data_IF_626941179644
#
_entry.id   IF_626941179644
#
_cell.length_a   1.000
_cell.length_b   1.000
_cell.length_c   1.000
_cell.angle_alpha   90.00
_cell.angle_beta   90.00
_cell.angle_gamma   90.00
#
_symmetry.space_group_name_H-M   'P 1'
#
loop_
_entity.id
_entity.type
_entity.pdbx_description
1 polymer ?
#
# COMPACT_ATOMS: atom_id res chain seq x y z
N UNK A 1 64.96 7.59 30.68
CA UNK A 1 64.34 8.46 31.14
C UNK A 1 63.22 7.68 31.95
N UNK A 2 62.34 8.14 33.21
CA UNK A 2 61.50 7.61 34.37
C UNK A 2 60.72 6.73 33.55
N UNK A 3 60.41 5.43 34.32
CA UNK A 3 59.41 5.69 35.23
C UNK A 3 58.10 5.68 34.91
N UNK A 4 56.44 4.85 35.16
CA UNK A 4 56.68 4.18 36.41
C UNK A 4 55.39 3.04 35.74
N UNK A 5 55.35 1.93 36.77
CA UNK A 5 54.63 0.52 36.46
C UNK A 5 53.16 1.45 37.38
N UNK A 6 52.35 0.28 36.94
CA UNK A 6 50.75 0.31 37.41
C UNK A 6 50.46 0.41 38.63
N UNK A 7 49.22 0.31 39.66
CA UNK A 7 48.45 -0.69 39.26
C UNK A 7 47.07 -0.98 39.68
N UNK A 8 46.76 -2.27 39.29
CA UNK A 8 45.24 -2.24 39.37
C UNK A 8 44.75 -2.53 41.02
N UNK A 9 43.32 -2.27 41.24
CA UNK A 9 42.55 -3.26 41.98
C UNK A 9 40.97 -3.02 41.97
N UNK A 10 40.33 -3.86 42.83
CA UNK A 10 40.36 -5.03 43.07
C UNK A 10 38.95 -6.11 42.87
N UNK A 11 38.78 -7.22 42.91
CA UNK A 11 37.71 -8.45 42.86
C UNK A 11 37.29 -8.92 44.39
N UNK A 12 36.09 -8.26 44.80
CA UNK A 12 35.05 -9.94 45.35
C UNK A 12 33.65 -8.87 45.27
N UNK A 13 32.85 -9.91 44.55
CA UNK A 13 32.11 -11.10 45.95
C UNK A 13 30.82 -10.42 46.47
N UNK A 14 29.73 -11.47 46.02
CA UNK A 14 28.58 -10.86 46.81
C UNK A 14 27.90 -10.27 46.79
N UNK A 15 26.59 -9.90 46.46
CA UNK A 15 25.39 -11.50 46.69
C UNK A 15 24.29 -11.25 45.31
N UNK A 16 23.86 -12.14 44.68
CA UNK A 16 22.74 -12.89 43.82
C UNK A 16 21.95 -12.58 44.76
N UNK A 17 20.58 -11.70 44.70
CA UNK A 17 19.82 -11.58 45.47
C UNK A 17 18.86 -11.22 44.28
N UNK A 18 18.05 -12.13 43.95
CA UNK A 18 16.85 -12.36 43.29
C UNK A 18 15.51 -11.87 44.17
N UNK A 19 15.47 -10.44 43.56
CA UNK A 19 14.34 -9.31 43.72
C UNK A 19 13.67 -9.31 42.39
N UNK A 20 12.49 -9.67 42.40
CA UNK A 20 11.49 -9.80 41.53
C UNK A 20 10.82 -8.61 41.07
N UNK A 21 10.55 -7.98 40.08
CA UNK A 21 10.71 -6.22 40.02
C UNK A 21 10.43 -5.15 38.81
N UNK A 22 10.23 -6.04 37.71
CA UNK A 22 9.75 -4.84 36.56
C UNK A 22 9.51 -5.78 35.24
N UNK A 23 8.09 -5.91 34.90
CA UNK A 23 7.53 -7.01 33.89
C UNK A 23 6.97 -5.48 32.92
N UNK A 24 7.00 -4.35 33.38
CA UNK A 24 6.16 -3.28 33.23
C UNK A 24 6.94 -2.39 31.73
N UNK A 25 7.76 -3.24 30.97
CA UNK A 25 8.55 -2.44 29.79
C UNK A 25 7.26 -2.64 28.50
N UNK A 26 6.48 -2.80 27.98
CA UNK A 26 5.73 -2.87 27.37
C UNK A 26 4.26 -2.07 27.63
N UNK A 27 3.92 -0.92 26.98
CA UNK A 27 3.03 0.09 26.30
C UNK A 27 2.03 -0.80 26.59
N UNK A 28 0.57 -0.65 27.41
CA UNK A 28 -0.60 -1.28 27.09
C UNK A 28 -1.00 -1.32 25.79
N UNK A 29 -0.66 -0.30 24.96
CA UNK A 29 -1.31 -0.30 23.53
C UNK A 29 -0.87 -1.85 22.79
N UNK A 30 0.63 -1.91 23.40
CA UNK A 30 1.85 -2.96 22.31
C UNK A 30 1.20 -4.17 23.11
N UNK A 31 0.95 -4.12 24.46
CA UNK A 31 0.67 -5.69 24.97
C UNK A 31 -0.93 -5.83 24.76
N UNK A 32 -1.84 -5.32 24.00
CA UNK A 32 -3.07 -5.79 23.85
C UNK A 32 -2.66 -6.25 22.32
N UNK A 33 -1.90 -5.82 21.30
CA UNK A 33 -0.99 -5.95 19.86
C UNK A 33 -0.88 -6.92 20.07
N UNK A 34 -0.27 -8.28 21.42
CA UNK A 34 0.68 -9.22 21.31
C UNK A 34 -0.52 -10.43 21.95
N UNK A 35 -1.28 -9.81 22.48
CA UNK A 35 -2.75 -10.47 22.69
C UNK A 35 -3.46 -10.42 21.98
N UNK A 36 -4.13 -10.03 20.83
CA UNK A 36 -4.89 -9.81 20.28
C UNK A 36 -4.91 -10.40 18.83
N UNK A 37 -3.22 -10.44 18.11
CA UNK A 37 -3.05 -10.93 17.01
C UNK A 37 -2.18 -12.03 17.28
N UNK A 38 -2.37 -13.51 16.07
CA UNK A 38 -1.43 -14.78 15.60
C UNK A 38 -1.62 -15.78 17.02
N UNK A 39 -2.95 -16.07 17.01
CA UNK A 39 -2.74 -17.65 17.64
C UNK A 39 -2.43 -17.87 16.41
N UNK A 40 -1.70 -18.97 15.64
CA UNK A 40 -1.55 -19.81 14.61
C UNK A 40 -1.24 -21.31 14.96
N UNK A 41 -2.19 -21.65 16.30
CA UNK A 41 -2.08 -22.79 16.62
C UNK A 41 -2.59 -23.84 15.46
N UNK A 42 -1.82 -25.05 14.86
CA UNK A 42 -2.12 -25.48 13.77
C UNK A 42 -2.22 -27.27 14.81
N UNK A 43 -3.16 -27.39 15.30
CA UNK A 43 -3.27 -28.71 15.89
C UNK A 43 -3.01 -30.16 14.98
N UNK A 44 -1.98 -30.23 15.86
CA UNK A 44 -1.06 -31.72 15.03
C UNK A 44 -2.18 -33.30 15.80
N UNK A 45 -3.04 -33.41 14.96
CA UNK A 45 -3.73 -34.31 15.29
C UNK A 45 -2.84 -35.68 15.17
N UNK A 46 -2.53 -36.27 16.13
CA UNK A 46 -1.58 -37.82 16.32
C UNK A 46 -2.92 -38.91 17.06
N UNK A 47 -3.34 -39.85 16.41
CA UNK A 47 -3.58 -41.58 16.73
C UNK A 47 -3.93 -42.53 15.68
N UNK A 48 -3.51 -43.53 16.04
CA UNK A 48 -3.37 -44.56 15.13
C UNK A 48 -4.72 -45.40 15.82
N UNK A 49 -5.48 -46.40 14.25
CA UNK A 49 -6.31 -47.59 14.10
C UNK A 49 -6.82 -48.22 15.01
N UNK A 50 -8.17 -48.62 14.78
CA UNK A 50 -8.64 -49.81 15.15
C UNK A 50 -9.59 -50.11 14.58
N UNK A 51 -10.18 -51.67 14.28
CA UNK A 51 -10.68 -52.59 13.28
C UNK A 51 -12.13 -52.70 13.40
N UNK A 52 -12.27 -52.88 12.26
CA UNK A 52 -13.99 -53.41 11.92
C UNK A 52 -14.62 -54.27 12.91
N UNK A 53 -16.03 -54.82 12.97
CA UNK A 53 -17.11 -54.75 11.62
C UNK A 53 -18.75 -54.43 11.37
N UNK A 54 -19.33 -54.59 10.71
CA UNK A 54 -20.73 -54.29 10.27
C UNK A 54 -21.63 -55.95 10.93
N UNK A 55 -22.79 -55.77 10.77
CA UNK A 55 -23.58 -56.42 10.05
C UNK A 55 -25.11 -55.89 9.25
N UNK A 56 -25.10 -56.22 8.16
CA UNK A 56 -26.61 -56.69 6.73
C UNK A 56 -27.79 -55.78 7.02
N UNK A 57 -28.30 -56.03 6.13
CA UNK A 57 -29.89 -54.94 5.82
C UNK A 57 -30.50 -55.11 4.31
N UNK A 58 -30.59 -55.84 3.82
CA UNK A 58 -31.42 -56.31 2.48
C UNK A 58 -32.33 -55.63 1.95
N UNK A 59 -31.90 -55.33 0.18
CA UNK A 59 -33.21 -55.54 -0.41
C UNK A 59 -33.71 -54.48 -0.93
N UNK A 60 -34.11 -54.08 -2.35
CA UNK A 60 -34.72 -54.86 -3.41
C UNK A 60 -34.28 -53.66 -4.77
N UNK A 61 -34.06 -53.94 -6.09
CA UNK A 61 -34.38 -52.87 -7.31
C UNK A 61 -33.52 -53.46 -8.54
N UNK A 62 -34.34 -53.27 -9.31
CA UNK A 62 -33.40 -53.93 -10.90
C UNK A 62 -34.16 -52.41 -12.09
N UNK A 63 -33.65 -52.98 -13.47
CA UNK A 63 -32.17 -52.96 -13.57
C UNK A 63 -32.08 -51.82 -14.82
N UNK A 64 -30.98 -51.17 -15.11
CA UNK A 64 -30.62 -50.78 -17.21
C UNK A 64 -29.89 -49.52 -17.06
N UNK A 65 -28.70 -49.58 -17.08
CA UNK A 65 -27.54 -49.44 -18.21
C UNK A 65 -27.58 -48.48 -18.97
N UNK A 66 -26.21 -47.36 -19.20
CA UNK A 66 -25.53 -47.58 -19.96
C UNK A 66 -24.16 -47.00 -19.16
N UNK A 67 -23.09 -47.82 -19.74
CA UNK A 67 -21.44 -47.20 -19.00
C UNK A 67 -20.49 -46.72 -19.47
N UNK A 68 -19.72 -46.26 -19.17
CA UNK A 68 -17.65 -46.37 -19.64
C UNK A 68 -17.35 -45.82 -18.00
N UNK A 69 -16.18 -46.79 -18.05
CA UNK A 69 -15.42 -46.63 -16.43
C UNK A 69 -14.25 -45.42 -17.17
N UNK A 70 -13.96 -44.31 -16.04
CA UNK A 70 -12.67 -44.08 -16.49
C UNK A 70 -11.80 -44.38 -15.06
N UNK A 71 -10.12 -44.35 -15.88
CA UNK A 71 -9.46 -44.98 -14.70
C UNK A 71 -9.26 -43.99 -13.47
N UNK A 72 -8.89 -44.31 -12.42
CA UNK A 72 -8.40 -43.25 -11.43
C UNK A 72 -7.64 -42.46 -11.22
N UNK A 73 -7.87 -40.68 -11.38
CA UNK A 73 -6.74 -39.94 -11.49
C UNK A 73 -6.21 -39.54 -10.23
N UNK A 74 -5.10 -39.84 -9.55
CA UNK A 74 -4.59 -39.49 -8.47
C UNK A 74 -5.05 -38.50 -8.11
N UNK A 75 -5.85 -38.08 -6.78
CA UNK A 75 -5.65 -36.82 -5.72
C UNK A 75 -4.53 -36.17 -5.88
N UNK A 76 -4.16 -34.55 -5.88
CA UNK A 76 -3.41 -33.80 -5.83
C UNK A 76 -4.53 -32.64 -4.62
N UNK A 77 -3.64 -32.12 -3.37
CA UNK A 77 -4.08 -31.31 -2.71
C UNK A 77 -4.94 -30.02 -3.14
N UNK A 78 -5.95 -29.31 -2.26
CA UNK A 78 -6.27 -28.51 -2.67
C UNK A 78 -5.98 -26.29 -2.58
N UNK A 79 -6.62 -26.05 -3.58
CA UNK A 79 -6.36 -24.48 -2.57
C UNK A 79 -5.52 -23.25 -3.10
N UNK A 80 -4.65 -23.96 -4.51
CA UNK A 80 -3.68 -22.65 -5.03
C UNK A 80 -4.66 -22.23 -5.92
N UNK A 81 -5.25 -23.13 -6.73
CA UNK A 81 -5.75 -22.45 -8.32
C UNK A 81 -6.50 -21.67 -8.36
N UNK A 82 -7.65 -21.35 -7.18
CA UNK A 82 -8.87 -20.21 -7.82
C UNK A 82 -8.26 -18.78 -7.90
N UNK A 83 -7.24 -18.28 -6.71
CA UNK A 83 -6.64 -17.01 -7.34
C UNK A 83 -6.26 -16.92 -8.58
N UNK A 84 -5.36 -17.70 -9.00
CA UNK A 84 -5.02 -17.57 -10.38
C UNK A 84 -6.03 -18.13 -11.40
N UNK A 85 -6.88 -18.64 -11.31
CA UNK A 85 -8.53 -18.74 -12.42
C UNK A 85 -8.98 -17.42 -12.29
N UNK A 86 -9.00 -16.99 -11.15
CA UNK A 86 -9.77 -15.34 -11.54
C UNK A 86 -8.82 -14.50 -12.45
N UNK A 87 -7.71 -14.91 -12.28
CA UNK A 87 -6.56 -13.78 -12.56
C UNK A 87 -6.68 -13.88 -14.12
N UNK A 88 -6.28 -15.47 -14.36
CA UNK A 88 -6.83 -16.07 -15.93
C UNK A 88 -8.34 -15.59 -16.48
N UNK A 89 -9.59 -15.94 -16.02
CA UNK A 89 -10.79 -15.40 -16.47
C UNK A 89 -10.61 -14.20 -16.71
N UNK A 90 -10.35 -13.10 -15.65
CA UNK A 90 -10.42 -11.34 -16.07
C UNK A 90 -9.22 -11.31 -17.28
N UNK A 91 -8.31 -11.99 -17.08
CA UNK A 91 -7.28 -11.95 -18.59
C UNK A 91 -7.70 -12.40 -19.92
N UNK A 92 -8.51 -13.38 -19.92
CA UNK A 92 -8.91 -14.42 -20.69
C UNK A 92 -10.13 -13.26 -21.27
N UNK A 93 -10.43 -12.88 -20.65
CA UNK A 93 -12.53 -11.67 -20.90
C UNK A 93 -11.45 -10.83 -22.24
N UNK A 94 -10.89 -10.35 -21.66
CA UNK A 94 -10.03 -9.03 -22.11
C UNK A 94 -8.85 -8.92 -23.41
N UNK A 95 -8.21 -10.71 -23.19
CA UNK A 95 -7.51 -11.10 -24.50
C UNK A 95 -8.10 -12.05 -25.57
N UNK A 96 -9.22 -12.14 -25.51
CA UNK A 96 -9.67 -13.19 -26.23
C UNK A 96 -10.19 -12.63 -27.67
N UNK A 97 -10.45 -10.97 -27.57
CA UNK A 97 -10.60 -10.45 -28.43
C UNK A 97 -9.84 -10.23 -29.83
N UNK A 98 -8.21 -9.96 -29.56
CA UNK A 98 -6.58 -9.18 -30.39
C UNK A 98 -5.93 -9.97 -30.31
N UNK A 99 -5.08 -10.22 -31.90
CA UNK A 99 -3.88 -10.25 -31.52
C UNK A 99 -3.04 -8.91 -30.93
N UNK A 100 -2.40 -8.44 -30.28
CA UNK A 100 -1.73 -7.95 -29.69
C UNK A 100 -0.54 -7.69 -30.50
N UNK A 101 -0.68 -6.42 -31.60
CA UNK A 101 0.55 -6.17 -32.77
C UNK A 101 0.31 -4.57 -32.12
N UNK A 102 1.23 -3.83 -31.56
CA UNK A 102 1.60 -2.48 -31.64
C UNK A 102 1.49 -1.69 -32.50
N UNK A 103 1.76 -2.17 -33.60
CA UNK A 103 2.38 -1.31 -35.03
C UNK A 103 1.14 -1.48 -35.89
N UNK A 104 -0.55 -2.28 -35.42
CA UNK A 104 -1.49 -1.60 -36.15
C UNK A 104 -2.28 -0.83 -35.35
N UNK A 105 -2.47 0.56 -36.05
CA UNK A 105 -3.67 1.33 -34.93
C UNK A 105 -4.86 1.00 -34.28
N UNK A 106 -5.30 -0.15 -35.28
CA UNK A 106 -7.12 -0.51 -33.99
C UNK A 106 -6.54 -0.90 -32.76
N UNK A 107 -5.19 -1.35 -32.68
CA UNK A 107 -5.04 -2.73 -31.54
C UNK A 107 -3.82 -1.84 -30.45
N UNK A 108 -3.80 -0.41 -30.49
CA UNK A 108 -2.99 0.39 -29.61
C UNK A 108 -3.64 0.41 -28.06
N UNK A 109 -4.85 0.40 -28.37
CA UNK A 109 -5.75 0.50 -27.22
C UNK A 109 -5.56 -0.76 -26.17
N UNK A 110 -5.63 -2.00 -26.77
CA UNK A 110 -6.11 -3.10 -26.27
C UNK A 110 -3.93 -3.36 -25.80
N UNK A 111 -3.52 -3.28 -26.56
CA UNK A 111 -1.64 -3.43 -26.49
C UNK A 111 -1.46 -2.37 -25.17
N UNK A 112 -1.76 -1.27 -25.01
CA UNK A 112 -1.30 -0.31 -24.03
C UNK A 112 -2.08 -1.03 -22.54
N UNK A 113 -3.54 -1.30 -22.43
CA UNK A 113 -4.37 -1.88 -21.53
C UNK A 113 -3.76 -3.22 -20.96
N UNK A 114 -3.09 -4.08 -21.73
CA UNK A 114 -2.44 -5.51 -21.70
C UNK A 114 -1.50 -4.94 -20.93
N UNK A 115 -0.95 -3.98 -21.00
CA UNK A 115 0.46 -3.07 -20.15
C UNK A 115 0.14 -2.98 -19.11
N UNK A 116 -0.87 -2.40 -18.74
CA UNK A 116 -1.35 -1.65 -17.44
C UNK A 116 -2.13 -2.56 -17.09
N UNK A 117 -3.17 -4.08 -17.27
CA UNK A 117 -3.96 -4.98 -16.70
C UNK A 117 -2.20 -6.03 -15.90
N UNK A 118 -1.54 -6.23 -16.46
CA UNK A 118 -0.46 -7.12 -16.24
C UNK A 118 0.59 -6.38 -15.12
N UNK A 119 0.57 -5.07 -15.30
CA UNK A 119 1.09 -4.44 -13.77
C UNK A 119 0.11 -4.60 -13.01
N UNK A 120 -1.13 -4.27 -13.07
CA UNK A 120 -2.19 -3.67 -12.08
C UNK A 120 -2.21 -5.65 -11.38
N UNK A 121 -2.65 -6.52 -12.32
CA UNK A 121 -2.70 -7.71 -11.95
C UNK A 121 -1.40 -8.30 -10.26
N UNK A 122 0.09 -7.42 -10.75
CA UNK A 122 0.68 -8.05 -9.59
C UNK A 122 1.23 -7.04 -8.56
N UNK A 123 0.41 -5.64 -8.61
CA UNK A 123 0.84 -4.57 -7.69
C UNK A 123 -0.50 -3.82 -7.09
N UNK A 124 -1.40 -4.53 -6.95
CA UNK A 124 -2.87 -4.44 -6.54
C UNK A 124 -3.47 -5.36 -6.32
N UNK A 125 -4.35 -4.81 -5.04
CA UNK A 125 -4.94 -5.89 -4.06
C UNK A 125 -6.59 -5.99 -4.71
N UNK A 126 -6.88 -5.02 -5.52
CA UNK A 126 -8.81 -4.73 -6.11
C UNK A 126 -8.68 -4.39 -7.23
N UNK A 127 -7.97 -4.89 -8.96
CA UNK A 127 -7.82 -3.94 -10.03
C UNK A 127 -8.86 -4.02 -10.62
N UNK A 128 -9.87 -5.05 -10.10
CA UNK A 128 -10.94 -4.72 -10.60
C UNK A 128 -12.22 -3.79 -10.47
N UNK A 129 -12.11 -2.69 -9.32
CA UNK A 129 -12.62 -1.40 -8.66
C UNK A 129 -11.57 0.00 -9.35
N UNK A 130 -10.86 -0.60 -9.98
CA UNK A 130 -10.08 0.94 -10.60
C UNK A 130 -10.05 0.96 -11.88
N UNK A 131 -10.39 -0.40 -12.74
CA UNK A 131 -10.12 -0.98 -13.99
C UNK A 131 -11.29 0.14 -14.99
N UNK A 132 -12.32 0.11 -14.51
CA UNK A 132 -13.20 1.31 -15.47
C UNK A 132 -12.67 2.83 -15.82
N UNK A 133 -12.16 3.17 -14.14
CA UNK A 133 -11.61 4.76 -14.65
C UNK A 133 -10.09 4.66 -15.65
N UNK A 134 -9.59 3.72 -15.38
CA UNK A 134 -8.22 3.32 -16.01
C UNK A 134 -8.45 2.77 -17.43
N UNK A 135 -9.38 2.48 -18.30
CA UNK A 135 -9.65 2.10 -19.62
C UNK A 135 -10.14 3.59 -20.02
N UNK A 136 -11.10 4.44 -19.20
CA UNK A 136 -11.32 5.73 -19.65
C UNK A 136 -10.59 6.99 -19.92
N UNK A 137 -9.83 6.74 -18.64
CA UNK A 137 -8.30 7.26 -18.61
C UNK A 137 -7.58 7.37 -19.79
N UNK A 138 -7.10 6.04 -20.45
CA UNK A 138 -6.27 5.20 -21.27
C UNK A 138 -6.70 5.79 -22.61
N UNK A 139 -7.75 5.13 -22.59
CA UNK A 139 -8.74 6.31 -24.45
C UNK A 139 -8.23 7.21 -24.81
N UNK A 140 -8.76 8.44 -23.68
CA UNK A 140 -8.38 9.31 -23.95
C UNK A 140 -6.64 10.09 -23.72
N UNK A 141 -5.89 9.16 -23.34
CA UNK A 141 -4.67 9.53 -23.32
C UNK A 141 -3.89 8.86 -24.42
N UNK A 142 -4.26 7.53 -25.47
CA UNK A 142 -3.92 6.96 -26.44
C UNK A 142 -3.95 8.14 -27.47
N UNK A 143 -5.42 8.77 -27.35
CA UNK A 143 -6.01 10.00 -28.28
C UNK A 143 -4.89 10.92 -28.34
N UNK A 144 -4.70 11.14 -27.19
CA UNK A 144 -3.47 12.49 -27.65
C UNK A 144 -2.08 12.71 -27.57
N UNK A 145 -1.62 11.62 -26.91
CA UNK A 145 -0.59 11.52 -26.65
C UNK A 145 0.07 9.60 -26.77
N UNK A 146 -0.07 9.19 -28.37
CA UNK A 146 -0.27 7.63 -28.32
C UNK A 146 0.99 6.65 -28.10
N UNK A 147 2.14 7.56 -28.51
CA UNK A 147 3.57 7.27 -28.22
C UNK A 147 3.75 7.31 -26.59
N UNK A 148 3.63 7.93 -25.97
CA UNK A 148 4.14 7.97 -24.39
C UNK A 148 2.56 6.87 -23.79
N UNK A 149 2.03 6.89 -24.34
CA UNK A 149 1.06 5.50 -23.73
C UNK A 149 1.73 4.00 -24.11
N UNK A 150 2.39 3.88 -25.28
CA UNK A 150 2.90 3.05 -25.96
C UNK A 150 3.98 2.32 -24.63
N UNK A 151 4.94 3.76 -24.24
CA UNK A 151 6.19 3.78 -23.71
C UNK A 151 5.62 3.12 -22.47
N UNK A 152 4.89 3.61 -21.94
CA UNK A 152 4.05 3.56 -19.81
C UNK A 152 3.63 2.00 -19.90
N UNK A 153 3.05 1.41 -21.18
CA UNK A 153 2.48 -0.42 -21.94
C UNK A 153 4.11 -0.63 -21.36
N UNK A 154 5.08 -0.37 -22.31
CA UNK A 154 5.90 -1.55 -22.20
C UNK A 154 7.05 -1.60 -20.87
N UNK A 155 6.77 -0.27 -20.38
CA UNK A 155 7.27 -0.59 -19.14
C UNK A 155 6.37 -1.37 -18.27
N UNK A 156 5.08 -1.15 -17.93
CA UNK A 156 4.16 -2.07 -17.50
C UNK A 156 4.00 -3.23 -17.60
N UNK A 157 4.73 -3.92 -18.84
CA UNK A 157 4.93 -5.48 -19.24
C UNK A 157 6.62 -5.24 -18.81
N UNK A 158 7.43 -5.56 -19.13
CA UNK A 158 9.00 -5.00 -18.18
C UNK A 158 8.48 -5.53 -16.93
N UNK A 159 8.40 -4.44 -16.33
CA UNK A 159 8.14 -4.63 -14.73
C UNK A 159 7.22 -5.82 -14.52
N UNK A 160 6.50 -6.47 -15.29
CA UNK A 160 5.11 -7.30 -14.58
C UNK A 160 5.96 -8.91 -14.64
N UNK A 161 6.80 -9.29 -15.84
CA UNK A 161 7.09 -10.09 -16.03
C UNK A 161 8.91 -10.48 -15.68
N UNK A 162 10.03 -9.75 -15.04
CA UNK A 162 11.06 -9.87 -15.03
C UNK A 162 11.38 -9.08 -13.59
N UNK A 163 12.56 -9.15 -12.91
CA UNK A 163 13.03 -8.44 -11.93
C UNK A 163 14.26 -7.95 -12.77
N UNK A 164 14.90 -8.13 -13.82
CA UNK A 164 16.13 -7.43 -14.46
C UNK A 164 15.16 -6.59 -15.47
N UNK A 165 14.65 -5.41 -14.81
CA UNK A 165 14.17 -4.59 -15.70
C UNK A 165 15.17 -4.03 -16.80
N UNK A 166 14.72 -3.93 -18.19
CA UNK A 166 14.96 -2.91 -18.97
C UNK A 166 14.05 -1.43 -18.75
N UNK A 167 14.96 -0.46 -18.07
CA UNK A 167 14.12 0.83 -17.83
C UNK A 167 14.67 1.65 -18.85
N UNK A 168 14.83 1.28 -20.65
CA UNK A 168 15.03 2.41 -21.17
C UNK A 168 13.66 3.17 -21.83
N UNK A 169 12.83 2.81 -21.98
CA UNK A 169 11.79 3.16 -21.85
C UNK A 169 10.82 3.95 -21.20
N UNK A 170 11.32 3.46 -19.82
CA UNK A 170 11.05 4.28 -18.63
C UNK A 170 12.16 5.32 -18.47
N UNK A 171 13.53 5.52 -18.37
CA UNK A 171 14.42 6.35 -18.68
C UNK A 171 13.87 7.55 -19.83
N UNK A 172 13.72 7.42 -21.05
CA UNK A 172 13.33 7.87 -22.38
C UNK A 172 12.05 9.31 -21.76
N UNK A 173 10.85 8.71 -21.01
CA UNK A 173 9.64 8.83 -20.69
C UNK A 173 10.51 9.88 -19.31
N UNK A 174 10.49 9.43 -18.40
CA UNK A 174 11.27 10.45 -17.40
C UNK A 174 11.44 11.57 -17.76
N UNK A 175 12.48 11.58 -18.57
CA UNK A 175 13.13 12.96 -19.36
C UNK A 175 12.66 13.87 -19.86
N UNK A 176 10.88 13.14 -20.63
CA UNK A 176 10.03 13.83 -21.54
C UNK A 176 9.43 14.53 -19.96
N UNK A 177 8.75 14.23 -19.24
CA UNK A 177 8.16 14.90 -18.32
C UNK A 177 9.00 15.33 -17.31
N UNK A 178 10.15 15.17 -17.26
CA UNK A 178 11.37 16.44 -16.45
C UNK A 178 11.42 17.13 -17.36
N UNK A 179 11.68 17.31 -18.62
CA UNK A 179 11.35 18.68 -19.79
C UNK A 179 9.99 19.21 -19.51
N UNK A 180 9.31 18.58 -19.62
CA UNK A 180 8.04 19.50 -18.99
C UNK A 180 8.11 20.41 -18.02
N UNK A 181 7.98 19.85 -16.97
CA UNK A 181 8.25 19.93 -15.55
C UNK A 181 9.25 21.60 -15.29
N UNK A 182 10.72 21.41 -15.76
CA UNK A 182 11.56 22.56 -15.74
C UNK A 182 10.74 23.55 -16.99
N UNK A 183 10.39 23.12 -17.71
CA UNK A 183 9.73 24.49 -18.82
C UNK A 183 8.39 25.06 -18.44
N UNK A 184 7.45 24.29 -17.02
CA UNK A 184 6.71 24.96 -16.43
C UNK A 184 6.87 25.78 -14.92
N UNK A 185 7.98 25.40 -14.53
CA UNK A 185 9.14 26.26 -13.67
C UNK A 185 9.73 27.43 -13.92
N UNK A 186 10.33 27.48 -15.41
CA UNK A 186 10.31 28.29 -15.81
C UNK A 186 9.69 29.78 -16.06
N UNK A 187 8.50 28.72 -17.09
CA UNK A 187 7.35 29.59 -17.09
C UNK A 187 6.43 30.06 -15.81
N UNK A 188 6.30 29.93 -14.63
CA UNK A 188 5.98 29.96 -13.61
C UNK A 188 4.39 29.91 -14.49
N UNK A 189 4.05 28.92 -14.49
CA UNK A 189 2.93 28.51 -14.78
C UNK A 189 1.67 28.37 -13.38
N UNK A 190 0.75 28.93 -13.85
CA UNK A 190 -0.19 28.46 -12.81
C UNK A 190 -1.89 27.66 -13.18
N UNK A 191 -2.57 27.70 -12.09
CA UNK A 191 -3.74 26.69 -12.38
C UNK A 191 -3.44 25.93 -13.49
N UNK A 192 -5.10 26.01 -14.23
CA UNK A 192 -5.15 24.80 -14.94
C UNK A 192 -3.80 24.38 -15.88
N UNK A 193 -2.91 25.29 -16.03
CA UNK A 193 -1.54 25.36 -17.22
C UNK A 193 -0.62 24.36 -16.47
N UNK A 194 -0.55 24.54 -15.11
CA UNK A 194 0.36 23.81 -13.92
C UNK A 194 -0.46 22.41 -13.45
N UNK A 195 -2.00 22.55 -13.76
CA UNK A 195 -2.60 20.99 -13.66
C UNK A 195 -2.26 20.47 -14.97
N UNK A 196 -2.10 20.72 -15.91
CA UNK A 196 -1.64 19.80 -16.86
C UNK A 196 -0.25 19.82 -17.39
N UNK A 197 0.46 19.84 -16.84
CA UNK A 197 2.05 19.21 -15.83
C UNK A 197 1.95 18.12 -15.08
N UNK A 198 1.64 18.60 -14.47
CA UNK A 198 0.81 17.00 -13.34
C UNK A 198 0.11 15.92 -14.08
N UNK A 199 -0.93 15.81 -15.34
CA UNK A 199 -1.13 15.04 -15.78
C UNK A 199 -0.88 13.50 -16.19
N UNK A 200 0.29 13.11 -15.63
CA UNK A 200 0.96 12.14 -15.78
C UNK A 200 1.67 11.78 -14.25
N UNK A 201 1.60 12.63 -12.97
CA UNK A 201 2.31 12.22 -12.00
C UNK A 201 2.32 10.73 -11.66
N UNK A 202 0.49 10.18 -11.56
CA UNK A 202 0.43 8.96 -10.78
C UNK A 202 1.22 8.09 -11.62
N UNK A 203 1.45 8.33 -12.32
CA UNK A 203 2.02 6.88 -13.88
C UNK A 203 4.11 7.37 -13.39
N UNK A 204 4.14 8.47 -12.68
CA UNK A 204 5.74 8.40 -12.86
C UNK A 204 6.46 7.64 -11.34
N UNK A 205 5.22 7.69 -10.73
CA UNK A 205 5.84 7.77 -8.94
C UNK A 205 5.43 5.89 -8.88
N UNK A 206 5.49 4.87 -10.13
CA UNK A 206 5.29 3.87 -9.83
C UNK A 206 6.29 3.02 -10.06
N UNK A 207 7.29 3.36 -10.22
CA UNK A 207 8.43 2.81 -10.03
C UNK A 207 9.69 3.78 -9.10
N UNK A 208 10.46 2.75 -8.25
CA UNK A 208 11.15 3.18 -7.48
C UNK A 208 11.92 4.06 -7.63
N UNK A 209 12.55 4.34 -8.72
CA UNK A 209 13.94 4.64 -9.03
C UNK A 209 14.11 6.27 -9.04
N UNK A 210 13.30 6.97 -8.64
CA UNK A 210 13.80 8.71 -8.68
C UNK A 210 12.38 9.23 -7.71
N UNK A 211 11.69 8.34 -7.20
CA UNK A 211 10.57 9.07 -6.37
C UNK A 211 10.72 10.38 -5.86
N UNK A 212 11.62 10.41 -5.23
CA UNK A 212 12.25 11.59 -3.86
C UNK A 212 12.15 12.89 -4.66
N UNK A 213 13.27 12.85 -6.02
CA UNK A 213 13.91 13.85 -7.14
C UNK A 213 12.56 14.34 -7.84
N UNK A 214 11.84 13.43 -8.08
CA UNK A 214 10.60 13.66 -9.35
C UNK A 214 9.77 14.54 -8.00
N UNK A 215 9.23 14.06 -7.16
CA UNK A 215 8.85 14.70 -6.22
C UNK A 215 8.78 15.92 -5.64
N UNK A 216 10.31 16.11 -5.49
CA UNK A 216 10.74 17.54 -5.12
C UNK A 216 10.62 18.23 -6.34
N UNK A 217 11.35 17.93 -7.83
CA UNK A 217 10.91 18.75 -8.99
C UNK A 217 8.48 19.03 -8.92
N UNK A 218 8.03 18.15 -8.54
CA UNK A 218 6.68 18.83 -8.52
C UNK A 218 5.86 19.25 -7.83
N UNK A 219 6.81 19.45 -6.64
CA UNK A 219 5.84 20.08 -5.25
C UNK A 219 5.69 21.58 -5.67
N UNK A 220 6.77 22.75 -6.15
CA UNK A 220 6.25 23.72 -6.18
C UNK A 220 4.89 23.75 -7.80
N UNK A 221 4.99 22.87 -8.37
CA UNK A 221 4.16 22.88 -9.78
C UNK A 221 2.46 22.29 -8.67
N UNK A 222 2.87 21.69 -7.61
CA UNK A 222 1.39 20.63 -7.08
C UNK A 222 0.73 22.64 -6.78
N UNK A 223 1.51 23.07 -5.81
CA UNK A 223 1.39 24.14 -5.25
C UNK A 223 0.99 25.30 -6.09
N UNK A 224 1.39 25.63 -7.53
CA UNK A 224 0.83 26.51 -8.77
C UNK A 224 -0.10 25.97 -9.54
N UNK A 225 -0.96 24.67 -9.37
CA UNK A 225 -2.12 24.07 -9.47
C UNK A 225 -3.09 24.37 -9.00
N UNK A 226 -3.21 24.47 -7.74
CA UNK A 226 -4.17 24.77 -6.74
C UNK A 226 -4.36 25.88 -6.79
N UNK A 227 -5.68 26.45 -6.32
CA UNK A 227 -6.64 27.50 -6.47
C UNK A 227 -6.50 28.14 -5.12
N UNK A 228 -5.98 27.66 -4.37
CA UNK A 228 -6.01 28.38 -2.80
C UNK A 228 -4.71 29.37 -2.42
N UNK A 229 -4.76 30.38 -1.81
CA UNK A 229 -4.25 31.67 -1.88
C UNK A 229 -2.65 31.66 -1.86
N UNK A 230 -2.02 32.39 -2.08
CA UNK A 230 -0.48 32.29 -2.03
C UNK A 230 -0.13 32.19 -0.36
N UNK A 231 0.74 31.73 -0.12
CA UNK A 231 0.93 31.57 1.76
C UNK A 231 0.08 30.67 2.39
N UNK A 232 -1.48 30.26 2.23
CA UNK A 232 -2.13 28.68 2.63
C UNK A 232 -1.34 28.10 2.73
N UNK A 233 -1.41 26.46 3.48
CA UNK A 233 -1.41 25.05 3.30
C UNK A 233 -2.51 24.53 2.48
N UNK A 234 -2.00 23.58 1.56
CA UNK A 234 -2.83 22.79 0.88
C UNK A 234 -3.60 21.80 2.19
N UNK A 235 -5.06 21.94 1.61
CA UNK A 235 -6.05 21.08 2.75
C UNK A 235 -5.99 19.64 2.56
N UNK A 236 -5.44 18.84 2.75
CA UNK A 236 -4.87 17.85 2.88
C UNK A 236 -6.65 16.97 2.57
N UNK A 237 -7.39 16.47 3.54
CA UNK A 237 -8.56 15.86 3.44
C UNK A 237 -9.29 16.19 2.14
N UNK A 238 -9.26 17.37 1.54
CA UNK A 238 -9.62 17.93 0.33
C UNK A 238 -8.70 17.51 -0.81
N UNK A 239 -7.38 17.31 -1.05
CA UNK A 239 -6.75 17.00 -2.35
C UNK A 239 -6.70 15.45 -2.10
N UNK A 240 -7.02 14.62 -0.79
CA UNK A 240 -6.94 13.28 -0.94
C UNK A 240 -8.55 12.35 -1.19
N UNK A 241 -9.51 13.17 -2.15
CA UNK A 241 -10.92 13.37 -2.21
C UNK A 241 -11.11 14.04 -3.90
N UNK A 242 -9.91 14.64 -3.94
CA UNK A 242 -9.62 15.57 -5.75
C UNK A 242 -9.43 14.94 -6.52
N UNK A 243 -8.29 16.04 -7.46
CA UNK A 243 -7.86 15.60 -8.50
C UNK A 243 -7.02 13.99 -8.59
N UNK A 244 -6.89 12.77 -9.28
CA UNK A 244 -6.23 11.77 -8.69
C UNK A 244 -4.61 12.37 -9.28
N UNK A 245 -3.84 13.06 -9.70
CA UNK A 245 -2.70 13.57 -9.63
C UNK A 245 -1.91 14.21 -8.49
N UNK A 246 -2.71 14.91 -7.58
CA UNK A 246 -2.52 15.88 -6.76
C UNK A 246 -2.86 14.51 -5.63
N UNK A 247 -4.00 14.50 -5.65
CA UNK A 247 -4.01 12.98 -4.45
C UNK A 247 -3.04 12.38 -4.65
N UNK A 248 -2.73 11.26 -5.61
CA UNK A 248 -1.35 10.66 -5.78
C UNK A 248 -0.15 11.36 -5.39
N UNK A 249 -0.03 12.69 -5.24
CA UNK A 249 1.49 13.62 -5.40
C UNK A 249 1.40 13.56 -3.57
N UNK A 250 0.34 13.92 -3.23
CA UNK A 250 -0.10 13.80 -1.38
C UNK A 250 0.45 12.37 -0.70
N UNK A 251 -0.40 11.42 -1.14
CA UNK A 251 -0.64 10.22 -0.60
C UNK A 251 1.49 9.89 -0.62
N UNK A 252 2.10 10.04 -1.96
CA UNK A 252 3.51 9.49 -1.98
C UNK A 252 4.15 10.40 -1.31
N UNK A 253 3.63 11.96 -0.57
CA UNK A 253 4.49 12.96 -0.13
C UNK A 253 4.59 12.38 1.47
N UNK A 254 3.40 12.14 2.05
CA UNK A 254 3.20 11.93 3.45
C UNK A 254 3.66 10.15 3.62
N UNK A 255 3.68 9.08 2.47
CA UNK A 255 4.08 8.05 2.58
C UNK A 255 5.73 7.89 2.48
N UNK A 256 6.34 8.83 2.15
CA UNK A 256 8.12 8.78 1.39
C UNK A 256 8.62 9.75 2.68
N UNK A 257 7.99 10.60 3.26
CA UNK A 257 8.77 10.91 4.48
C UNK A 257 8.29 10.39 5.47
N UNK A 258 7.80 9.68 6.07
CA UNK A 258 7.67 8.24 6.54
C UNK A 258 8.63 7.39 6.67
N UNK A 259 8.46 6.77 5.26
CA UNK A 259 9.72 5.37 4.93
C UNK A 259 10.83 5.96 5.16
N UNK A 260 11.48 7.45 4.55
CA UNK A 260 12.59 8.08 4.40
C UNK A 260 13.08 9.39 5.61
N UNK A 261 12.24 9.32 6.79
CA UNK A 261 12.20 10.02 8.22
C UNK A 261 12.93 11.17 7.54
N UNK A 262 11.82 12.12 6.60
CA UNK A 262 12.03 13.03 5.99
C UNK A 262 11.30 14.44 6.08
N UNK A 263 11.32 15.22 6.43
CA UNK A 263 10.36 16.14 6.19
C UNK A 263 9.25 15.88 4.84
N UNK A 264 7.70 16.87 4.69
CA UNK A 264 7.68 16.43 3.32
C UNK A 264 7.56 17.79 2.79
N UNK A 265 7.55 17.55 1.62
CA UNK A 265 7.59 18.63 0.42
C UNK A 265 7.02 19.44 0.52
N UNK A 266 5.58 19.39 1.09
CA UNK A 266 4.14 19.95 1.20
C UNK A 266 4.06 20.18 2.50
N UNK A 267 3.42 21.61 3.22
CA UNK A 267 3.45 21.66 4.25
C UNK A 267 1.86 21.61 3.96
N UNK A 268 0.80 21.04 4.84
CA UNK A 268 -0.60 21.15 4.75
C UNK A 268 -0.90 21.55 6.17
N UNK A 269 -2.78 21.76 5.60
CA UNK A 269 -3.84 21.76 6.65
C UNK A 269 -4.63 20.23 6.59
N UNK A 270 -4.42 20.14 7.71
CA UNK A 270 -5.47 18.64 8.33
C UNK A 270 -6.81 18.56 8.72
N UNK A 271 -7.00 20.22 8.77
CA UNK A 271 -8.74 19.80 9.25
C UNK A 271 -9.83 19.45 7.58
N UNK A 272 -10.71 18.19 8.38
CA UNK A 272 -11.91 18.19 7.98
C UNK A 272 -12.28 19.45 7.28
N UNK A 273 -12.69 19.71 6.27
CA UNK A 273 -13.78 21.23 5.43
C UNK A 273 -14.92 20.71 5.42
N UNK A 274 -15.37 19.60 5.34
CA UNK A 274 -17.25 19.11 5.97
C UNK A 274 -16.82 17.52 6.54
N UNK A 275 -18.30 17.09 7.01
CA UNK A 275 -18.08 16.04 7.47
C UNK A 275 -18.31 14.44 6.30
N UNK A 276 -18.82 15.30 4.94
CA UNK A 276 -18.50 14.48 4.05
C UNK A 276 -17.49 13.66 3.36
N UNK A 277 -16.29 14.84 3.82
CA UNK A 277 -15.21 14.45 3.14
C UNK A 277 -14.33 13.62 4.47
N UNK A 278 -14.49 13.58 5.40
CA UNK A 278 -14.69 12.59 6.74
C UNK A 278 -15.37 11.52 5.98
N UNK A 279 -16.20 11.56 6.25
CA UNK A 279 -17.13 9.82 5.56
C UNK A 279 -16.52 9.38 4.55
N UNK A 280 -16.13 10.51 3.93
CA UNK A 280 -15.65 9.32 2.41
C UNK A 280 -14.37 8.85 2.44
N UNK A 281 -13.66 9.51 3.58
CA UNK A 281 -11.60 9.00 3.54
C UNK A 281 -11.93 8.14 4.60
N UNK A 282 -12.87 7.69 5.61
CA UNK A 282 -13.49 6.69 6.74
C UNK A 282 -14.01 5.73 5.58
N UNK A 283 -14.71 5.82 4.23
CA UNK A 283 -15.33 4.44 3.90
C UNK A 283 -14.46 4.55 3.15
N UNK A 284 -14.54 2.41 2.80
CA UNK A 284 -13.56 1.70 2.47
C UNK A 284 -14.79 1.37 0.93
N UNK A 285 -15.87 1.57 0.54
CA UNK A 285 -16.54 1.69 -0.60
C UNK A 285 -16.65 3.05 -1.17
N UNK A 286 -15.71 4.20 -0.64
CA UNK A 286 -16.34 5.70 -1.33
C UNK A 286 -15.67 5.67 -2.80
N UNK A 287 -16.85 6.29 -3.98
CA UNK A 287 -16.05 6.61 -5.07
C UNK A 287 -14.42 6.96 -5.21
N UNK A 288 -14.07 6.77 -6.37
CA UNK A 288 -12.35 7.32 -6.64
C UNK A 288 -11.44 6.80 -6.66
N UNK A 289 -10.26 7.23 -6.97
CA UNK A 289 -8.69 6.32 -7.32
C UNK A 289 -8.70 5.97 -5.53
N UNK A 290 -8.54 4.93 -4.53
CA UNK A 290 -8.66 4.82 -3.66
C UNK A 290 -7.18 4.07 -3.27
N UNK A 291 -6.49 4.83 -2.67
CA UNK A 291 -5.14 4.22 -2.22
C UNK A 291 -5.13 2.79 -1.46
N UNK A 292 -6.41 2.20 -1.06
CA UNK A 292 -6.62 1.45 -0.02
C UNK A 292 -7.13 -0.09 -0.87
N UNK A 293 -7.69 0.39 -2.34
CA UNK A 293 -7.56 -0.71 -3.67
C UNK A 293 -6.67 -1.53 -3.70
N UNK A 294 -5.51 -0.30 -3.24
CA UNK A 294 -3.91 -0.79 -4.41
C UNK A 294 -2.74 -1.05 -3.17
N UNK A 295 -2.74 -0.36 -2.09
CA UNK A 295 -1.83 -0.74 -0.93
C UNK A 295 -2.48 -1.20 0.54
N UNK A 296 -3.55 -1.54 0.41
CA UNK A 296 -4.27 -1.85 2.07
C UNK A 296 -4.03 -0.25 2.62
N UNK A 297 -3.56 0.67 2.65
CA UNK A 297 -3.46 1.80 3.18
C UNK A 297 -4.99 2.52 3.53
N UNK A 298 -5.72 2.52 4.73
CA UNK A 298 -6.87 3.31 5.24
C UNK A 298 -6.55 5.14 4.53
N UNK A 299 -7.24 5.84 4.46
CA UNK A 299 -6.91 7.11 3.15
C UNK A 299 -6.63 7.84 4.94
N UNK A 300 -7.93 7.59 5.76
CA UNK A 300 -8.02 8.65 7.28
C UNK A 300 -6.33 8.19 8.08
N UNK A 301 -6.01 7.17 7.23
CA UNK A 301 -4.60 7.09 7.95
C UNK A 301 -3.40 8.06 7.53
N UNK A 302 -3.78 8.18 6.63
CA UNK A 302 -2.71 8.85 5.40
C UNK A 302 -2.96 10.87 6.35
N UNK A 303 -4.19 10.84 6.35
CA UNK A 303 -4.60 12.36 7.67
C UNK A 303 -3.69 12.17 9.00
N UNK A 304 -3.83 11.14 9.57
CA UNK A 304 -3.10 11.06 10.74
C UNK A 304 -1.49 10.66 10.74
N UNK A 305 -0.92 10.09 9.53
CA UNK A 305 0.83 10.26 9.52
C UNK A 305 1.23 11.91 8.94
N UNK A 306 0.43 12.24 7.98
CA UNK A 306 0.66 13.67 7.85
C UNK A 306 0.76 14.85 9.64
N UNK A 307 -0.41 14.22 10.36
CA UNK A 307 -0.45 14.76 11.30
C UNK A 307 0.86 14.64 12.49
N UNK A 308 1.47 13.20 12.19
CA UNK A 308 2.95 12.72 12.94
C UNK A 308 3.70 13.04 12.64
N UNK A 309 3.90 13.48 10.58
CA UNK A 309 4.89 14.16 10.44
C UNK A 309 5.00 15.20 10.96
N UNK A 310 4.18 16.45 10.84
CA UNK A 310 3.91 17.84 11.36
C UNK A 310 4.31 18.20 12.92
N UNK A 311 4.00 17.12 13.80
CA UNK A 311 4.22 17.10 15.54
C UNK A 311 5.71 16.66 15.30
N UNK A 312 6.12 16.03 14.35
CA UNK A 312 7.91 15.80 14.58
C UNK A 312 9.09 16.72 13.84
N UNK A 313 8.01 17.82 12.96
CA UNK A 313 9.10 18.59 12.19
C UNK A 313 8.66 19.94 13.18
N UNK A 314 7.56 20.17 14.03
CA UNK A 314 6.83 21.14 14.93
C UNK A 314 8.31 21.13 16.00
N UNK A 315 8.19 20.12 17.02
CA UNK A 315 8.13 20.06 18.33
C UNK A 315 9.42 18.43 18.17
N UNK A 316 10.04 18.46 17.53
CA UNK A 316 11.09 16.96 17.13
C UNK A 316 10.47 16.41 17.97
N UNK A 317 11.93 15.25 18.57
CA UNK A 317 11.19 14.24 19.66
C UNK A 317 9.83 14.57 21.10
N UNK A 318 10.11 15.94 21.05
CA UNK A 318 9.25 16.20 22.41
C UNK A 318 8.10 16.73 22.48
N UNK A 319 7.03 15.70 21.83
CA UNK A 319 5.96 15.73 21.29
C UNK A 319 5.04 15.45 22.73
N UNK A 320 4.37 16.36 23.26
CA UNK A 320 3.15 16.05 24.35
C UNK A 320 2.46 14.84 24.58
N UNK A 321 2.49 13.70 25.97
CA UNK A 321 1.48 12.62 25.70
C UNK A 321 0.47 13.08 25.36
N UNK A 322 -0.28 13.64 25.46
CA UNK A 322 -2.00 14.18 25.29
C UNK A 322 -1.79 14.30 23.66
N UNK A 323 -0.90 14.36 22.85
CA UNK A 323 -1.15 14.50 21.89
C UNK A 323 -0.86 13.24 21.16
N UNK A 324 0.02 12.25 21.35
CA UNK A 324 -0.26 10.95 21.23
C UNK A 324 -0.88 10.43 21.63
N UNK A 325 -1.18 10.28 22.75
CA UNK A 325 -3.16 9.98 22.76
C UNK A 325 -4.06 10.77 22.11
N UNK A 326 -3.94 10.92 21.27
CA UNK A 326 -5.29 12.00 20.92
C UNK A 326 -4.76 11.43 19.42
N UNK A 327 -3.91 11.12 18.77
CA UNK A 327 -3.65 10.44 17.53
C UNK A 327 -3.68 8.52 17.36
N UNK A 328 -3.19 8.28 18.45
CA UNK A 328 -3.42 6.58 19.11
C UNK A 328 -4.88 6.06 18.98
N UNK A 329 -5.72 7.22 18.85
CA UNK A 329 -7.32 7.38 19.00
C UNK A 329 -7.78 7.54 17.53
N UNK A 330 -6.56 7.81 16.68
CA UNK A 330 -7.03 8.45 15.08
C UNK A 330 -6.61 7.13 14.75
N UNK A 331 -5.94 6.27 14.73
CA UNK A 331 -5.26 5.24 14.43
C UNK A 331 -6.23 3.94 15.05
N UNK A 332 -6.73 3.98 16.06
CA UNK A 332 -7.96 3.19 16.25
C UNK A 332 -9.13 3.54 15.43
N UNK A 333 -9.62 4.58 15.05
CA UNK A 333 -10.58 5.05 14.50
C UNK A 333 -10.27 4.98 13.11
N UNK A 334 -9.50 4.36 13.04
CA UNK A 334 -9.28 4.25 11.08
C UNK A 334 -9.90 2.70 10.89
N UNK A 335 -9.98 2.32 12.10
CA UNK A 335 -10.83 0.92 12.27
C UNK A 335 -10.03 -0.58 11.60
N UNK A 336 -10.78 -2.00 11.49
CA UNK A 336 -10.06 -3.09 10.82
C UNK A 336 -11.13 -3.31 9.85
N UNK A 337 -10.75 -4.02 8.78
CA UNK A 337 -11.44 -4.37 7.97
C UNK A 337 -11.78 -5.55 8.47
N UNK A 338 -13.24 -5.62 8.30
CA UNK A 338 -13.90 -7.10 9.05
C UNK A 338 -13.59 -8.17 7.81
N UNK A 339 -13.30 -9.18 8.15
CA UNK A 339 -13.42 -10.36 8.03
C UNK A 339 -14.40 -11.03 8.02
N UNK A 340 -15.38 -11.90 6.73
CA UNK A 340 -16.48 -12.55 6.56
C UNK A 340 -16.57 -13.83 7.09
N UNK A 341 -15.22 -14.22 7.42
CA UNK A 341 -14.75 -15.70 7.32
C UNK A 341 -15.50 -16.78 6.13
N UNK A 342 -16.27 -15.92 5.30
CA UNK A 342 -16.63 -17.07 4.67
C UNK A 342 -15.31 -18.16 3.51
N UNK A 343 -15.24 -18.80 3.68
CA UNK A 343 -14.57 -19.65 2.20
C UNK A 343 -14.45 -19.75 0.93
N UNK A 344 -14.93 -17.98 1.08
CA UNK A 344 -14.77 -17.61 -0.53
C UNK A 344 -14.04 -16.09 -0.48
N UNK A 345 -13.39 -16.12 0.35
CA UNK A 345 -12.32 -14.85 0.66
C UNK A 345 -11.29 -15.12 -0.12
N UNK A 346 -10.82 -14.39 -1.32
CA UNK A 346 -9.78 -14.49 -1.99
C UNK A 346 -8.50 -14.24 -1.82
N UNK A 347 -7.57 -14.89 -2.07
CA UNK A 347 -5.97 -14.33 -1.39
C UNK A 347 -5.70 -13.09 -1.34
N UNK A 348 -5.82 -11.98 -2.66
CA UNK A 348 -5.83 -10.70 -2.44
C UNK A 348 -6.75 -9.93 -1.58
N UNK A 349 -7.93 -10.17 -1.35
CA UNK A 349 -8.37 -9.76 0.07
C UNK A 349 -8.52 -10.09 0.88
N UNK A 350 -7.46 -11.35 1.44
CA UNK A 350 -6.88 -11.58 2.44
C UNK A 350 -5.74 -10.67 2.71
N UNK A 351 -4.62 -10.77 1.81
CA UNK A 351 -3.28 -9.60 1.51
C UNK A 351 -3.95 -8.29 1.91
N UNK A 352 -4.98 -8.10 1.43
CA UNK A 352 -5.39 -6.02 1.76
C UNK A 352 -5.58 -6.01 3.07
N UNK A 353 -6.38 -7.03 3.69
CA UNK A 353 -6.83 -7.04 4.96
C UNK A 353 -5.93 -7.33 5.71
N UNK A 354 -4.44 -8.10 5.75
CA UNK A 354 -3.46 -8.21 6.60
C UNK A 354 -2.84 -6.74 6.07
N UNK A 355 -2.35 -5.85 4.75
CA UNK A 355 -1.99 -4.85 4.65
C UNK A 355 -2.28 -3.65 5.24
N UNK A 356 -3.37 -3.63 5.37
CA UNK A 356 -4.55 -2.70 6.35
C UNK A 356 -3.89 -2.40 7.97
N UNK A 357 -4.61 -3.75 8.21
CA UNK A 357 -3.52 -3.92 9.92
C UNK A 357 -2.04 -3.80 9.98
N UNK A 358 -1.06 -3.98 9.17
CA UNK A 358 0.00 -3.58 9.09
C UNK A 358 0.31 -2.24 8.98
N UNK A 359 0.20 -1.74 8.17
CA UNK A 359 -0.07 -0.10 7.97
C UNK A 359 -0.51 0.28 9.67
N UNK A 360 -1.62 0.10 10.17
CA UNK A 360 -1.95 0.78 11.53
C UNK A 360 -0.85 -0.08 12.79
N UNK A 361 -0.10 -1.06 12.52
CA UNK A 361 0.91 -1.27 13.28
C UNK A 361 2.21 -0.44 13.14
N UNK A 362 2.55 -0.14 11.68
CA UNK A 362 3.44 0.73 11.58
C UNK A 362 3.29 2.29 11.81
N UNK A 363 2.13 2.91 12.15
CA UNK A 363 1.58 3.71 12.20
C UNK A 363 1.79 4.05 14.01
N UNK A 364 1.42 3.47 14.73
CA UNK A 364 1.91 3.00 16.30
C UNK A 364 3.24 2.79 16.05
N UNK A 365 3.90 2.02 15.46
CA UNK A 365 5.56 2.26 15.51
C UNK A 365 6.36 3.15 15.27
N UNK A 366 5.93 3.76 14.40
CA UNK A 366 6.35 5.11 14.13
C UNK A 366 5.85 6.55 15.09
N UNK A 367 4.83 6.20 15.26
CA UNK A 367 4.75 7.18 16.33
C UNK A 367 5.58 7.16 17.73
N UNK A 368 5.69 6.11 18.44
CA UNK A 368 6.68 5.85 19.37
C UNK A 368 8.36 5.88 19.20
N UNK A 369 8.27 5.77 17.77
CA UNK A 369 10.05 6.05 17.37
C UNK A 369 10.18 7.44 16.87
N UNK A 370 9.26 8.13 17.09
CA UNK A 370 9.61 9.51 16.89
C UNK A 370 9.62 10.44 17.93
N UNK A 371 8.75 9.15 19.16
CA UNK A 371 8.47 10.08 21.10
C UNK A 371 9.15 9.69 21.64
N UNK A 372 9.98 8.66 21.98
CA UNK A 372 10.49 7.70 22.67
C UNK A 372 11.21 8.39 23.87
N UNK A 373 12.30 9.42 22.65
CA UNK A 373 13.60 9.70 23.53
C UNK A 373 13.27 11.10 24.39
N UNK A 374 11.49 11.62 24.41
CA UNK A 374 10.75 12.32 25.30
C UNK A 374 10.29 11.79 26.67
N UNK A 375 10.05 10.37 26.74
CA UNK A 375 9.85 9.90 27.89
C UNK A 375 11.05 9.75 28.69
N UNK A 376 12.26 9.42 28.31
CA UNK A 376 13.55 9.46 28.99
C UNK A 376 13.86 10.32 29.78
N UNK A 377 14.05 11.82 29.24
CA UNK A 377 14.05 12.90 29.21
C UNK A 377 13.07 13.84 30.80
N UNK A 378 12.46 13.22 30.41
CA UNK A 378 11.52 13.33 32.00
C UNK A 378 11.17 12.80 33.10
N UNK A 379 12.93 11.72 33.03
CA UNK A 379 12.69 11.10 34.46
C UNK A 379 13.79 11.31 35.03
N UNK A 380 14.64 12.20 35.49
CA UNK A 380 15.51 12.83 35.86
C UNK A 380 15.04 14.08 36.44
#
# INVERSE_FOLDING_TARGET
MMYQQTPSPPAADHDINTTSGDDDLVSPAIAKLLEGGFDLRLEEDVSESVISPAPDGRSTGRILSNGSKPKPTKQTGPDDIDGLRYNEEVQQELLMALVLDREVESNIFAFVMHGYISWMSQFIFEPARILPEVQARTQLWIKHEPSQALLMSNVGLAVSRATDYDLTDFRTWEKMVLDDILQARACNLKGPQAMRVMKHFHKVNQLPFSVLTMMDMHAPIVRSACTESEGTHLNLPQALTGNINIQYYVYMDVLQSIVTRRPMFLRYDLNFSSPQVEDLLSSDDGPGFRIMWMYGIPDRLIVTFARMNMYLEDFGVCVNPHIVQAIEKEIEGCGRIAWSGDGNTSTRMLGKITAHECWRLAAYVYLYMVTYFCLQSNRV
#
